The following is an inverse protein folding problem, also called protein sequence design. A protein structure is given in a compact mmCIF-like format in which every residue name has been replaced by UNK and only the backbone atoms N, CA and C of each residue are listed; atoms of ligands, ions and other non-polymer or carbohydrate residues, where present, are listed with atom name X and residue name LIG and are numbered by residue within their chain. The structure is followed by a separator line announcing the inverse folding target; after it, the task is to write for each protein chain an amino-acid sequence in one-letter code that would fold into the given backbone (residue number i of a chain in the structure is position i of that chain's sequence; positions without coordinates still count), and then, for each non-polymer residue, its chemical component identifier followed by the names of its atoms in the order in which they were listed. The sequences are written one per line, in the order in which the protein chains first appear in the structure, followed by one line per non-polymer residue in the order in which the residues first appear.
data_IF_889184147095
#
_entry.id   IF_889184147095
#
_cell.length_a   1.000
_cell.length_b   1.000
_cell.length_c   1.000
_cell.angle_alpha   90.00
_cell.angle_beta   90.00
_cell.angle_gamma   90.00
#
_symmetry.space_group_name_H-M   'P 1'
#
loop_
_entity.id
_entity.type
_entity.pdbx_description
1 polymer ?
#
# COMPACT_ATOMS: atom_id res chain seq x y z
N UNK A 1 3.04 8.30 -46.51
CA UNK A 1 2.17 7.46 -45.70
C UNK A 1 1.49 7.56 -44.63
N UNK A 2 0.15 7.71 -44.22
CA UNK A 2 -0.57 7.97 -43.00
C UNK A 2 -0.13 7.06 -41.93
N UNK A 3 0.41 7.48 -40.45
CA UNK A 3 0.74 7.18 -39.21
C UNK A 3 -1.26 6.86 -38.90
N UNK A 4 -1.93 5.59 -39.08
CA UNK A 4 -3.21 4.91 -38.66
C UNK A 4 -2.66 5.24 -37.60
N UNK A 5 -4.52 5.97 -36.64
CA UNK A 5 -4.75 6.16 -35.41
C UNK A 5 -5.12 4.62 -34.85
N UNK A 6 -3.71 3.93 -34.58
CA UNK A 6 -4.00 2.26 -34.33
C UNK A 6 -4.63 2.61 -32.85
N UNK A 7 -5.55 2.54 -32.53
CA UNK A 7 -6.33 1.68 -30.82
C UNK A 7 -5.26 0.99 -30.04
N UNK A 8 -4.55 1.31 -29.53
CA UNK A 8 -3.52 0.74 -28.41
C UNK A 8 -4.34 0.14 -27.77
N UNK A 9 -4.26 -1.52 -27.41
CA UNK A 9 -4.90 -2.10 -26.87
C UNK A 9 -3.56 -3.06 -26.24
N UNK A 10 -3.99 -3.47 -25.04
CA UNK A 10 -3.48 -4.40 -23.34
C UNK A 10 -3.01 -5.46 -24.51
N UNK A 11 -4.05 -6.52 -24.81
CA UNK A 11 -3.77 -7.47 -25.92
C UNK A 11 -2.94 -7.26 -27.19
N UNK A 12 -2.50 -6.44 -27.99
CA UNK A 12 -1.83 -6.15 -28.78
C UNK A 12 0.02 -5.58 -28.43
N UNK A 13 -0.34 -4.84 -27.28
CA UNK A 13 1.06 -4.91 -26.51
C UNK A 13 1.13 -6.55 -25.95
N UNK A 14 0.29 -6.90 -25.28
CA UNK A 14 1.10 -8.76 -24.50
C UNK A 14 1.34 -9.29 -26.03
N UNK A 15 0.56 -9.64 -27.18
CA UNK A 15 1.70 -9.95 -28.08
C UNK A 15 2.71 -9.68 -28.94
N UNK A 16 2.47 -8.20 -28.62
CA UNK A 16 4.00 -7.57 -29.41
C UNK A 16 5.32 -7.73 -28.52
N UNK A 17 5.06 -7.99 -27.15
CA UNK A 17 6.03 -8.65 -26.21
C UNK A 17 6.40 -9.56 -26.07
N UNK A 18 5.56 -10.91 -26.65
CA UNK A 18 5.76 -12.38 -26.93
C UNK A 18 6.61 -12.60 -27.84
N UNK A 19 6.08 -11.76 -28.94
CA UNK A 19 7.16 -12.10 -30.39
C UNK A 19 8.23 -11.51 -30.02
N UNK A 20 8.60 -10.39 -29.27
CA UNK A 20 9.89 -9.39 -29.41
C UNK A 20 9.67 -8.44 -29.91
N UNK A 21 9.02 -8.17 -30.16
CA UNK A 21 8.14 -7.40 -31.47
C UNK A 21 9.26 -5.77 -31.39
N UNK A 22 9.40 -5.66 -30.14
CA UNK A 22 9.99 -3.97 -29.95
C UNK A 22 11.99 -4.26 -29.79
N UNK A 23 12.40 -5.69 -29.67
CA UNK A 23 13.60 -5.87 -29.64
C UNK A 23 13.69 -6.02 -28.37
N UNK A 24 13.20 -5.70 -26.97
CA UNK A 24 13.42 -5.15 -25.82
C UNK A 24 13.05 -6.03 -24.55
N UNK A 25 12.01 -6.67 -25.16
CA UNK A 25 11.46 -7.90 -23.98
C UNK A 25 10.79 -7.78 -23.18
N UNK A 26 10.49 -6.21 -22.72
CA UNK A 26 10.27 -5.84 -21.38
C UNK A 26 8.67 -4.29 -22.29
N UNK A 27 7.87 -4.15 -21.51
CA UNK A 27 7.25 -3.15 -21.38
C UNK A 27 7.93 -2.25 -21.50
N UNK A 28 7.94 -1.16 -22.26
CA UNK A 28 8.67 0.53 -22.30
C UNK A 28 7.32 1.12 -20.99
N UNK A 29 7.97 1.88 -20.53
CA UNK A 29 7.23 2.81 -19.56
C UNK A 29 6.24 3.54 -19.96
N UNK A 30 5.97 4.01 -21.48
CA UNK A 30 4.60 4.47 -21.95
C UNK A 30 3.47 3.23 -21.38
N UNK A 31 4.12 1.57 -22.32
CA UNK A 31 2.92 1.04 -22.18
C UNK A 31 2.68 -0.04 -20.99
N UNK A 32 3.41 0.44 -19.88
CA UNK A 32 3.19 0.39 -18.25
C UNK A 32 2.42 0.83 -17.95
N UNK A 33 2.31 2.49 -18.16
CA UNK A 33 2.00 3.15 -17.89
C UNK A 33 0.01 3.67 -18.56
N UNK A 34 0.17 2.60 -19.87
CA UNK A 34 -1.10 2.79 -20.69
C UNK A 34 -1.96 1.41 -20.19
N UNK A 35 -0.84 0.33 -20.01
CA UNK A 35 -2.22 -0.87 -18.83
C UNK A 35 -2.42 -0.22 -17.56
N UNK A 36 -1.89 0.25 -16.75
CA UNK A 36 -2.25 0.40 -15.55
C UNK A 36 -2.83 1.70 -15.63
N UNK A 37 -3.08 2.72 -16.37
CA UNK A 37 -4.14 3.47 -16.16
C UNK A 37 -5.31 2.86 -16.88
N UNK A 38 -5.48 1.65 -17.33
CA UNK A 38 -7.13 1.13 -17.17
C UNK A 38 -7.47 -0.20 -16.59
N UNK A 39 -6.35 -0.88 -15.52
CA UNK A 39 -6.59 -1.77 -14.73
C UNK A 39 -7.76 -1.24 -13.84
N UNK A 40 -8.38 -1.95 -13.90
CA UNK A 40 -10.10 -1.61 -12.64
C UNK A 40 -9.66 -2.96 -11.98
N UNK A 41 -9.65 -2.96 -10.34
CA UNK A 41 -9.70 -3.58 -9.24
C UNK A 41 -11.03 -4.61 -9.98
N UNK A 42 -10.60 -5.77 -9.93
CA UNK A 42 -11.18 -7.28 -10.66
C UNK A 42 -11.60 -7.96 -9.67
N UNK A 43 -10.85 -8.38 -8.55
CA UNK A 43 -11.27 -9.00 -7.51
C UNK A 43 -12.33 -7.84 -6.47
N UNK A 44 -13.38 -8.07 -5.81
CA UNK A 44 -13.95 -7.30 -4.28
C UNK A 44 -13.30 -6.71 -3.63
N UNK A 45 -12.87 -5.91 -2.45
CA UNK A 45 -12.56 -5.10 -1.40
C UNK A 45 -12.15 -6.37 -0.27
N UNK A 46 -11.42 -7.17 0.35
CA UNK A 46 -11.51 -7.94 0.72
C UNK A 46 -11.33 -7.16 2.15
N UNK A 47 -11.31 -7.44 3.53
CA UNK A 47 -11.73 -6.75 4.67
C UNK A 47 -10.44 -8.02 5.35
N UNK A 48 -9.21 -6.93 5.87
CA UNK A 48 -8.15 -7.85 6.07
C UNK A 48 -7.63 -7.60 7.72
N UNK A 49 -8.78 -6.22 8.36
CA UNK A 49 -8.40 -6.06 9.48
C UNK A 49 -10.06 -5.43 9.93
N UNK A 50 -9.91 -5.21 11.34
CA UNK A 50 -11.23 -4.03 11.75
C UNK A 50 -10.54 -3.06 12.95
N UNK A 51 -10.42 -1.57 12.47
CA UNK A 51 -10.14 -1.37 14.07
C UNK A 51 -11.78 -0.42 14.78
N UNK A 52 -11.39 -0.21 15.59
CA UNK A 52 -13.26 0.74 16.71
C UNK A 52 -13.00 2.08 16.01
N UNK A 53 -11.89 2.70 15.44
CA UNK A 53 -11.12 3.59 14.49
C UNK A 53 -11.11 3.86 13.50
N UNK A 54 -11.18 5.24 12.75
CA UNK A 54 -11.46 5.25 11.11
C UNK A 54 -9.40 5.39 10.80
N UNK A 55 -9.88 4.40 9.84
CA UNK A 55 -8.09 4.50 9.17
C UNK A 55 -8.17 6.15 8.53
N UNK A 56 -6.75 6.77 8.12
CA UNK A 56 -6.76 7.82 7.41
C UNK A 56 -5.70 7.88 6.78
N UNK A 57 -4.35 7.24 7.05
CA UNK A 57 -3.07 7.25 6.09
C UNK A 57 -2.25 5.46 6.02
N UNK A 58 -2.13 5.55 5.13
CA UNK A 58 -1.57 4.02 5.19
C UNK A 58 -0.59 3.77 3.59
N UNK A 59 0.47 2.88 4.07
CA UNK A 59 1.05 2.69 2.82
C UNK A 59 1.48 0.77 2.57
N UNK A 60 1.24 -0.09 1.15
CA UNK A 60 2.08 -0.89 1.29
C UNK A 60 3.67 -0.99 1.58
N UNK A 61 4.15 -2.37 2.07
CA UNK A 61 5.68 -2.42 1.38
C UNK A 61 5.85 -2.48 0.00
N UNK A 62 7.03 -2.89 -0.37
CA UNK A 62 7.92 -2.44 -2.29
C UNK A 62 7.12 -3.81 -2.48
N UNK A 63 7.34 -4.70 -1.58
CA UNK A 63 6.60 -6.22 -2.35
C UNK A 63 5.26 -6.68 -2.13
N UNK A 64 4.58 -5.67 -1.39
CA UNK A 64 3.11 -5.93 -1.18
C UNK A 64 2.63 -6.65 0.21
N UNK A 65 3.70 -6.85 0.85
CA UNK A 65 3.37 -8.57 2.12
C UNK A 65 2.82 -7.64 2.94
N UNK A 66 3.23 -6.20 3.66
CA UNK A 66 2.73 -5.74 4.36
C UNK A 66 2.28 -4.51 3.85
N UNK A 67 1.25 -4.11 5.13
CA UNK A 67 0.17 -2.63 5.23
C UNK A 67 0.27 -2.11 6.27
N UNK A 68 0.64 -0.96 6.38
CA UNK A 68 0.98 -0.52 7.13
C UNK A 68 -0.22 1.07 7.25
N UNK A 69 -0.58 0.93 8.54
CA UNK A 69 -1.74 1.96 8.57
C UNK A 69 -1.90 2.56 10.09
N UNK A 70 -2.55 4.43 9.99
CA UNK A 70 -2.18 5.17 11.02
C UNK A 70 -4.06 5.53 11.33
N UNK A 71 -4.20 5.00 12.41
CA UNK A 71 -5.76 5.23 12.84
C UNK A 71 -6.14 6.59 13.67
N UNK A 72 -6.85 7.48 13.54
CA UNK A 72 -7.40 8.65 14.43
C UNK A 72 -8.46 8.40 15.31
N UNK A 73 -7.72 8.11 16.21
CA UNK A 73 -8.67 8.10 17.77
C UNK A 73 -9.31 9.21 18.38
N UNK A 74 -10.31 10.22 18.32
CA UNK A 74 -10.57 10.98 18.53
C UNK A 74 -10.98 11.06 20.29
N UNK A 75 -10.55 9.74 21.11
CA UNK A 75 -10.96 9.65 21.99
C UNK A 75 -9.60 9.21 23.13
N UNK A 76 -8.87 8.57 22.52
CA UNK A 76 -7.18 8.48 22.93
C UNK A 76 -6.50 9.57 22.59
N UNK A 77 -5.62 9.90 23.73
CA UNK A 77 -4.55 10.62 23.74
C UNK A 77 -3.43 10.19 23.15
N UNK A 78 -3.53 9.02 22.90
CA UNK A 78 -2.59 8.41 21.55
C UNK A 78 -2.75 7.80 20.25
N UNK A 79 -2.68 8.39 19.29
CA UNK A 79 -2.36 7.58 17.71
C UNK A 79 -1.80 6.49 17.57
N UNK A 80 -2.35 5.39 16.86
CA UNK A 80 -1.82 3.79 16.95
C UNK A 80 -1.67 3.87 15.46
N UNK A 81 -0.52 3.19 15.06
CA UNK A 81 -0.09 2.72 13.92
C UNK A 81 -0.02 1.14 14.08
N UNK A 82 -0.77 0.56 12.62
CA UNK A 82 -0.90 -1.08 13.08
C UNK A 82 -0.40 -1.27 11.15
N UNK A 83 0.08 -2.98 11.87
CA UNK A 83 1.08 -3.36 10.49
C UNK A 83 0.28 -4.49 10.06
N UNK A 84 0.03 -4.97 9.15
CA UNK A 84 -1.21 -6.22 8.41
C UNK A 84 -0.29 -6.84 7.79
N UNK A 85 -0.27 -8.23 7.54
CA UNK A 85 0.39 -8.93 6.69
C UNK A 85 -0.98 -9.23 5.57
N UNK A 86 -0.96 -9.11 4.65
CA UNK A 86 -1.73 -8.66 3.55
C UNK A 86 -1.88 -10.52 3.07
N UNK A 87 -1.06 -11.67 3.18
CA UNK A 87 -0.85 -13.16 2.78
C UNK A 87 -1.15 -13.85 3.74
N UNK A 88 -1.47 -13.49 4.85
CA UNK A 88 -1.96 -14.47 5.75
C UNK A 88 -3.31 -15.19 5.59
N UNK A 89 -3.28 -16.69 6.07
CA UNK A 89 -4.96 -17.45 5.70
C UNK A 89 -5.79 -17.31 6.71
N UNK A 90 -5.30 -16.70 7.94
CA UNK A 90 -6.45 -16.51 8.64
C UNK A 90 -7.20 -15.01 8.50
N UNK A 91 -8.60 -15.26 8.49
CA UNK A 91 -9.34 -14.24 7.94
C UNK A 91 -10.51 -13.50 8.67
N UNK A 92 -10.57 -14.21 9.95
CA UNK A 92 -11.16 -13.91 11.17
C UNK A 92 -10.46 -13.44 12.33
N UNK A 93 -10.66 -12.12 12.17
CA UNK A 93 -10.07 -11.39 13.86
C UNK A 93 -11.02 -12.13 14.94
N UNK A 94 -10.75 -13.21 15.36
CA UNK A 94 -10.85 -13.24 16.72
C UNK A 94 -10.18 -12.57 17.90
N UNK A 95 -10.08 -11.37 18.58
CA UNK A 95 -9.26 -10.65 19.21
C UNK A 95 -8.54 -11.33 19.48
N UNK A 96 -7.25 -10.67 19.25
CA UNK A 96 -5.44 -10.76 18.93
C UNK A 96 -5.05 -12.35 18.04
N UNK A 97 -5.14 -12.30 17.37
CA UNK A 97 -3.95 -12.87 16.66
C UNK A 97 -4.06 -13.25 14.79
N UNK A 98 -3.36 -11.98 14.36
CA UNK A 98 -3.24 -12.54 12.95
C UNK A 98 -1.57 -11.97 12.53
N UNK A 99 -0.32 -12.58 13.75
CA UNK A 99 1.35 -11.85 13.71
C UNK A 99 0.95 -10.67 13.37
N UNK A 100 0.04 -9.49 14.74
CA UNK A 100 0.46 -8.26 14.49
C UNK A 100 2.29 -8.60 15.54
N UNK A 101 2.71 -7.88 14.40
CA UNK A 101 3.88 -7.34 15.18
C UNK A 101 3.49 -6.16 16.30
N UNK A 102 3.77 -6.16 17.38
CA UNK A 102 3.08 -5.23 18.68
C UNK A 102 2.97 -4.13 17.95
N UNK A 103 1.71 -3.50 17.83
CA UNK A 103 1.17 -2.15 16.98
C UNK A 103 2.91 -1.29 17.93
N UNK A 104 3.16 -0.32 16.90
CA UNK A 104 4.41 0.10 16.81
C UNK A 104 4.10 1.34 17.53
N UNK A 105 4.17 1.86 18.80
CA UNK A 105 3.58 2.25 19.89
C UNK A 105 4.01 3.48 19.57
N UNK A 106 3.45 4.53 18.67
CA UNK A 106 3.70 6.31 18.69
C UNK A 106 2.94 7.13 19.54
N UNK A 107 2.60 6.23 20.87
CA UNK A 107 1.77 7.66 21.54
C UNK A 107 2.45 8.70 22.09
N UNK A 108 3.81 8.76 21.95
CA UNK A 108 4.59 9.94 22.06
C UNK A 108 3.83 10.86 21.43
N UNK A 109 3.01 11.06 20.15
CA UNK A 109 2.29 12.11 19.41
C UNK A 109 1.01 12.50 20.87
N UNK A 110 1.70 13.10 21.80
CA UNK A 110 1.09 13.98 22.71
C UNK A 110 -0.26 14.11 22.11
N UNK A 111 -1.44 13.59 21.98
CA UNK A 111 -2.95 14.37 21.69
C UNK A 111 -2.72 14.89 20.25
N UNK A 112 -1.83 14.73 19.23
CA UNK A 112 -1.73 15.25 17.56
C UNK A 112 -2.00 13.61 16.63
N UNK A 113 -2.90 13.90 15.71
CA UNK A 113 -3.08 13.11 14.66
C UNK A 113 -1.15 12.80 14.11
N UNK A 114 -1.59 11.28 13.91
CA UNK A 114 -0.36 10.86 12.62
C UNK A 114 -0.82 11.72 11.59
N UNK A 115 0.46 12.03 10.35
CA UNK A 115 -0.59 12.49 9.30
C UNK A 115 0.18 11.95 8.41
N UNK A 116 1.23 11.27 8.41
CA UNK A 116 2.06 10.18 7.15
C UNK A 116 2.44 9.10 8.45
N UNK A 117 2.84 7.43 7.45
CA UNK A 117 3.32 6.47 7.99
C UNK A 117 4.11 6.24 6.44
N UNK A 118 5.61 5.65 6.51
CA UNK A 118 6.23 5.75 5.49
C UNK A 118 7.15 4.53 5.83
N UNK A 119 7.49 3.16 5.77
CA UNK A 119 8.97 2.39 5.53
C UNK A 119 9.88 3.24 5.36
N UNK A 120 10.83 2.36 5.55
CA UNK A 120 12.58 3.66 5.75
C UNK A 120 12.77 2.90 4.28
N UNK A 121 12.40 1.41 4.53
CA UNK A 121 13.10 0.83 3.44
C UNK A 121 12.24 -0.03 2.94
N UNK A 122 13.25 -0.92 1.98
CA UNK A 122 12.27 -2.41 1.17
C UNK A 122 12.00 -3.98 2.28
N UNK A 123 13.03 -3.41 3.55
CA UNK A 123 13.11 -4.67 4.58
C UNK A 123 11.52 -4.70 5.38
N UNK A 124 11.04 -3.72 5.40
CA UNK A 124 9.64 -3.19 6.47
C UNK A 124 9.64 -3.72 7.69
N UNK A 125 11.09 -3.25 7.86
CA UNK A 125 11.79 -3.35 9.42
C UNK A 125 11.70 -1.66 10.10
N UNK A 126 12.09 -1.00 9.63
CA UNK A 126 11.57 0.55 10.09
C UNK A 126 10.88 1.02 9.02
N UNK A 127 10.40 2.20 9.98
CA UNK A 127 9.13 3.01 9.58
C UNK A 127 9.13 4.26 10.65
N UNK A 128 8.82 5.37 9.32
CA UNK A 128 8.66 6.61 9.87
C UNK A 128 7.22 7.34 9.74
N UNK A 129 6.94 7.92 10.92
CA UNK A 129 5.89 8.36 10.86
C UNK A 129 6.00 10.00 11.16
N UNK A 130 5.16 10.63 10.50
CA UNK A 130 5.06 12.25 10.93
C UNK A 130 3.85 12.85 11.92
N UNK A 131 3.26 13.80 12.40
CA UNK A 131 2.26 14.19 13.00
C UNK A 131 2.44 15.88 13.08
N UNK A 132 1.36 16.31 13.51
CA UNK A 132 0.74 17.70 14.16
C UNK A 132 2.10 18.19 15.89
N UNK A 133 2.56 17.57 15.96
CA UNK A 133 3.10 17.46 17.46
C UNK A 133 4.82 18.08 17.20
N UNK A 134 4.99 18.33 15.96
CA UNK A 134 6.36 18.66 15.00
C UNK A 134 7.47 18.02 14.92
N UNK A 135 7.24 16.09 15.29
CA UNK A 135 8.05 15.39 15.95
C UNK A 135 7.42 14.59 14.37
N UNK A 136 8.51 13.95 13.63
CA UNK A 136 9.01 12.55 13.08
C UNK A 136 9.44 11.55 13.95
N UNK A 137 8.63 10.29 14.09
CA UNK A 137 9.13 9.28 14.84
C UNK A 137 9.50 8.22 14.27
N UNK A 138 10.55 7.36 14.44
CA UNK A 138 10.79 6.32 13.86
C UNK A 138 10.95 4.88 14.66
N UNK A 139 10.41 3.77 14.35
CA UNK A 139 10.07 2.75 14.92
C UNK A 139 10.66 1.39 14.17
#
# INVERSE_FOLDING_TARGET
MGAGNDMISTTRLLSGREVNYSGNEKFSSIDRAFVLGRYLPVDGPEIVDRMDSRAYVSQFSADGSLFVTGFQVYSSLAPIIHIVNVGAVAKESYANVTDIHDGLDFSQHEASDVNTVAFADDTGHLIYSGSDDTLCKVA
#
